data_IF_381458480991
#
_entry.id   IF_381458480991
#
_cell.length_a   1.000
_cell.length_b   1.000
_cell.length_c   1.000
_cell.angle_alpha   90.00
_cell.angle_beta   90.00
_cell.angle_gamma   90.00
#
_symmetry.space_group_name_H-M   'P 1'
#
loop_
_entity.id
_entity.type
_entity.pdbx_description
1 polymer ?
#
# COMPACT_ATOMS: atom_id res chain seq x y z
N UNK A 1 25.78 4.33 14.12
CA UNK A 1 26.03 5.57 12.96
C UNK A 1 26.65 5.43 11.74
N UNK A 2 27.38 4.21 10.65
CA UNK A 2 27.91 4.16 10.05
C UNK A 2 26.93 3.78 9.10
N UNK A 3 25.50 2.41 9.89
CA UNK A 3 24.94 1.71 8.74
C UNK A 3 24.07 2.99 8.30
N UNK A 4 23.53 3.88 9.35
CA UNK A 4 22.37 4.56 8.59
C UNK A 4 22.84 5.48 8.03
N UNK A 5 23.79 6.10 7.38
CA UNK A 5 24.74 7.04 6.20
C UNK A 5 24.71 6.08 5.11
N UNK A 6 25.36 4.96 5.32
CA UNK A 6 25.12 3.67 4.62
C UNK A 6 23.39 3.84 3.29
N UNK A 7 22.61 3.52 4.42
CA UNK A 7 21.11 3.22 4.35
C UNK A 7 20.63 4.32 3.66
N UNK A 8 20.94 5.52 3.86
CA UNK A 8 20.54 6.79 3.76
C UNK A 8 21.36 6.81 1.80
N UNK A 9 22.43 6.47 1.40
CA UNK A 9 23.02 6.86 0.54
C UNK A 9 22.32 5.64 -0.45
N UNK A 10 22.34 4.85 -0.15
CA UNK A 10 21.96 3.29 -0.65
C UNK A 10 20.38 4.21 -1.15
N UNK A 11 19.50 4.31 -0.26
CA UNK A 11 18.31 5.05 -0.50
C UNK A 11 18.09 6.12 -1.60
N UNK A 12 18.92 7.00 -1.84
CA UNK A 12 19.39 8.49 -2.64
C UNK A 12 19.86 7.26 -4.25
N UNK A 13 20.51 6.73 -3.97
CA UNK A 13 20.71 5.56 -4.96
C UNK A 13 19.44 4.96 -5.92
N UNK A 14 18.88 4.35 -4.98
CA UNK A 14 17.21 4.02 -5.21
C UNK A 14 16.50 4.77 -5.72
N UNK A 15 16.31 5.70 -5.07
CA UNK A 15 15.30 7.30 -5.73
C UNK A 15 15.99 7.63 -7.44
N UNK A 16 17.30 7.91 -7.49
CA UNK A 16 18.03 8.25 -8.70
C UNK A 16 17.57 7.10 -10.08
N UNK A 17 18.19 5.42 -9.84
CA UNK A 17 17.64 4.79 -10.59
C UNK A 17 15.96 4.82 -10.89
N UNK A 18 15.01 5.17 -10.30
CA UNK A 18 13.52 5.09 -10.08
C UNK A 18 13.15 6.37 -11.37
N UNK A 19 14.17 7.27 -11.16
CA UNK A 19 13.75 8.38 -12.33
C UNK A 19 14.21 7.79 -12.93
N UNK A 20 15.68 6.90 -13.43
CA UNK A 20 15.67 6.80 -15.02
C UNK A 20 15.06 5.55 -15.19
N UNK A 21 14.40 4.91 -14.40
CA UNK A 21 13.10 3.70 -14.91
C UNK A 21 13.75 2.64 -14.92
N UNK A 22 15.17 2.55 -14.29
CA UNK A 22 15.71 1.09 -13.89
C UNK A 22 15.77 0.29 -12.76
N UNK A 23 14.24 0.06 -12.88
CA UNK A 23 13.90 -0.54 -11.48
C UNK A 23 13.90 -1.60 -11.18
N UNK A 24 14.47 -2.48 -12.07
CA UNK A 24 14.97 -3.46 -11.38
C UNK A 24 16.32 -3.62 -10.85
N UNK A 25 17.06 -2.29 -11.15
CA UNK A 25 18.44 -2.29 -10.18
C UNK A 25 18.14 -1.08 -9.15
N UNK A 26 17.10 -0.65 -9.23
CA UNK A 26 16.60 0.11 -8.00
C UNK A 26 15.90 -1.08 -7.25
N UNK A 27 15.15 -2.13 -7.50
CA UNK A 27 14.74 -3.36 -6.25
C UNK A 27 15.83 -3.83 -6.30
N UNK A 28 16.68 -4.65 -6.45
CA UNK A 28 18.01 -5.18 -6.21
C UNK A 28 19.08 -4.47 -4.61
N UNK A 29 19.16 -3.01 -5.53
CA UNK A 29 19.94 -1.85 -4.20
C UNK A 29 18.93 -1.11 -3.28
N UNK A 30 17.74 -1.50 -3.23
CA UNK A 30 16.50 -1.50 -2.25
C UNK A 30 16.72 -2.42 -1.59
N UNK A 31 16.82 -3.68 -1.55
CA UNK A 31 16.85 -5.01 -1.22
C UNK A 31 17.49 -4.84 -0.07
N UNK A 32 19.13 -4.51 -0.35
CA UNK A 32 20.24 -4.51 -0.02
C UNK A 32 20.57 -3.70 1.14
N UNK A 33 19.84 -2.79 1.51
CA UNK A 33 19.71 -1.62 2.67
C UNK A 33 19.28 -2.21 3.68
N UNK A 34 21.07 -2.24 4.71
CA UNK A 34 20.71 -2.82 5.85
C UNK A 34 19.64 -2.04 6.78
N UNK A 35 19.02 -0.96 7.02
CA UNK A 35 17.99 0.18 8.19
C UNK A 35 16.82 -0.71 7.58
N UNK A 36 16.47 -1.75 8.18
CA UNK A 36 14.93 -2.39 8.31
C UNK A 36 13.71 -1.31 7.12
N UNK A 37 13.78 -0.37 7.59
CA UNK A 37 12.47 0.86 7.69
C UNK A 37 12.37 1.45 6.32
N UNK A 38 14.39 1.73 6.37
CA UNK A 38 14.61 2.28 4.54
C UNK A 38 14.75 1.65 3.44
N UNK A 39 15.02 0.28 3.77
CA UNK A 39 14.96 -0.56 3.07
C UNK A 39 13.26 -1.57 2.92
N UNK A 40 12.57 -1.45 3.59
CA UNK A 40 10.96 -1.58 3.57
C UNK A 40 10.11 -0.31 2.37
N UNK A 41 10.96 1.18 3.08
CA UNK A 41 10.50 2.17 2.30
C UNK A 41 10.81 2.43 0.84
N UNK A 42 11.98 1.77 0.49
CA UNK A 42 12.71 1.95 -0.88
C UNK A 42 12.26 0.47 -1.77
N UNK A 43 11.81 -0.54 -1.27
CA UNK A 43 11.12 -1.11 -2.00
C UNK A 43 9.60 -1.02 -2.15
N UNK A 44 8.75 0.03 -0.82
CA UNK A 44 7.87 0.50 -1.29
C UNK A 44 7.78 1.28 -2.75
N UNK A 45 8.40 1.85 -2.86
CA UNK A 45 8.58 3.42 -3.70
C UNK A 45 8.77 2.35 -5.05
N UNK A 46 9.97 1.66 -5.16
CA UNK A 46 9.88 0.87 -6.36
C UNK A 46 8.78 -0.24 -6.95
N UNK A 47 8.50 -1.18 -6.20
CA UNK A 47 7.25 -1.44 -6.10
C UNK A 47 5.76 -0.88 -7.23
N UNK A 48 5.81 0.62 -6.01
CA UNK A 48 4.45 1.02 -6.47
C UNK A 48 4.88 1.69 -8.33
N UNK A 49 6.29 2.18 -8.55
CA UNK A 49 6.61 2.76 -9.62
C UNK A 49 5.92 1.66 -11.08
N UNK A 50 7.07 0.12 -10.42
CA UNK A 50 6.83 -1.17 -11.51
C UNK A 50 5.24 -0.72 -11.93
N UNK A 51 4.22 -0.55 -10.83
CA UNK A 51 2.78 -0.95 -10.96
C UNK A 51 2.55 0.13 -11.62
N UNK A 52 2.56 0.99 -11.66
CA UNK A 52 2.57 2.39 -12.65
C UNK A 52 3.00 2.25 -13.47
N UNK A 53 4.37 1.51 -13.96
CA UNK A 53 4.74 1.55 -15.35
C UNK A 53 3.93 0.16 -16.44
N UNK A 54 2.96 -0.30 -15.20
CA UNK A 54 2.46 -2.11 -15.26
C UNK A 54 3.57 -2.91 -15.75
N UNK A 55 4.87 -3.01 -15.16
CA UNK A 55 5.64 -4.21 -15.08
C UNK A 55 4.90 -5.19 -14.40
N UNK A 56 5.62 -6.48 -14.47
CA UNK A 56 5.58 -7.89 -13.13
C UNK A 56 5.96 -6.90 -12.11
N UNK A 57 4.96 -6.48 -11.16
CA UNK A 57 5.72 -6.14 -9.68
C UNK A 57 4.83 -7.14 -8.58
N UNK A 58 4.66 -8.46 -8.76
CA UNK A 58 4.20 -9.39 -8.30
C UNK A 58 4.62 -9.93 -7.21
N UNK A 59 6.16 -10.39 -7.44
CA UNK A 59 7.09 -10.66 -7.02
C UNK A 59 7.64 -9.42 -5.76
N UNK A 60 7.91 -8.53 -6.29
CA UNK A 60 8.47 -7.46 -5.92
C UNK A 60 7.73 -6.71 -4.69
N UNK A 61 6.30 -6.88 -4.92
CA UNK A 61 5.10 -6.59 -3.45
C UNK A 61 5.62 -7.88 -2.80
N UNK A 62 5.03 -8.68 -3.15
CA UNK A 62 5.48 -9.94 -1.68
C UNK A 62 6.87 -9.86 -0.82
N UNK A 63 7.67 -9.34 -1.64
CA UNK A 63 9.05 -9.15 -1.27
C UNK A 63 9.33 -7.54 -0.15
N UNK A 64 8.03 -6.81 -0.49
CA UNK A 64 7.74 -5.41 0.08
C UNK A 64 7.28 -5.88 1.12
N UNK A 65 6.03 -6.65 1.15
CA UNK A 65 5.29 -6.74 2.55
C UNK A 65 6.11 -7.54 3.38
N UNK A 66 6.85 -8.44 2.81
CA UNK A 66 7.68 -9.19 3.83
C UNK A 66 8.76 -8.38 4.76
N UNK A 67 9.47 -7.72 4.37
CA UNK A 67 10.51 -6.01 4.10
C UNK A 67 10.09 -5.57 5.20
N UNK A 68 8.58 -4.96 5.24
CA UNK A 68 7.68 -4.33 5.86
C UNK A 68 7.69 -4.55 7.29
N UNK A 69 6.92 -6.07 7.29
CA UNK A 69 6.57 -7.21 8.30
C UNK A 69 7.66 -7.07 9.09
N UNK A 70 9.13 -7.05 8.72
CA UNK A 70 10.25 -7.30 9.67
C UNK A 70 10.76 -6.04 10.49
N UNK A 71 10.33 -4.85 10.27
CA UNK A 71 10.13 -3.90 11.14
C UNK A 71 9.69 -3.77 12.23
N UNK A 72 10.92 -3.46 13.42
CA UNK A 72 10.55 -3.95 15.11
C UNK A 72 9.52 -3.28 15.37
N UNK A 73 9.35 -1.71 14.98
CA UNK A 73 7.47 -1.46 15.79
C UNK A 73 6.62 -1.56 15.02
N UNK A 74 5.67 -2.37 15.89
CA UNK A 74 4.36 -2.90 15.03
C UNK A 74 3.47 -1.12 14.44
N UNK A 75 3.71 0.06 15.16
CA UNK A 75 3.17 1.34 14.76
C UNK A 75 3.64 1.49 13.30
N UNK A 76 5.21 1.56 13.12
CA UNK A 76 5.80 1.56 11.91
C UNK A 76 5.25 0.61 10.90
N UNK A 77 4.78 -0.48 11.11
CA UNK A 77 4.57 -1.60 10.42
C UNK A 77 3.12 -0.97 9.78
N UNK A 78 2.49 -0.96 10.63
CA UNK A 78 1.10 -0.13 10.23
C UNK A 78 0.91 0.88 9.55
N UNK A 79 1.85 1.98 9.85
CA UNK A 79 2.21 2.85 8.83
C UNK A 79 2.09 2.83 7.78
N UNK A 80 3.57 1.51 7.16
CA UNK A 80 3.95 1.19 6.14
C UNK A 80 2.83 0.49 5.05
N UNK A 81 2.40 -0.69 5.64
CA UNK A 81 1.27 -1.20 5.71
C UNK A 81 -0.40 -0.08 4.86
N UNK A 82 -0.22 0.60 5.57
CA UNK A 82 -1.32 1.78 5.07
C UNK A 82 -0.66 2.38 4.00
N UNK A 83 0.08 3.04 4.29
CA UNK A 83 1.09 3.68 2.72
C UNK A 83 0.95 3.05 1.47
N UNK A 84 1.49 2.05 1.88
CA UNK A 84 1.54 1.21 0.73
C UNK A 84 0.34 1.06 -0.22
N UNK A 85 -0.77 0.52 1.06
CA UNK A 85 -2.32 0.04 0.40
C UNK A 85 -2.92 1.15 -0.54
N UNK A 86 -2.83 2.34 0.45
CA UNK A 86 -3.30 3.67 -0.36
C UNK A 86 -2.37 3.98 -1.71
N UNK A 87 -1.05 4.34 -1.62
CA UNK A 87 -0.09 3.86 -3.23
C UNK A 87 -0.74 3.09 -4.15
N UNK A 88 -1.64 1.55 -3.92
CA UNK A 88 -2.40 0.61 -4.85
C UNK A 88 -3.91 0.94 -5.16
N UNK A 89 -4.16 1.28 -3.98
CA UNK A 89 -5.51 2.29 -4.64
C UNK A 89 -5.60 3.19 -5.26
N UNK A 90 -5.10 4.38 -5.23
CA UNK A 90 -4.64 5.39 -6.33
C UNK A 90 -4.40 5.09 -7.33
N UNK A 91 -3.36 3.74 -7.46
CA UNK A 91 -3.56 2.90 -8.82
C UNK A 91 -4.36 2.49 -9.09
N UNK A 92 -5.57 2.70 -8.73
CA UNK A 92 -7.07 1.50 -8.81
C UNK A 92 -6.32 0.31 -9.33
N UNK A 93 -5.57 -0.19 -8.07
CA UNK A 93 -5.08 -1.45 -7.84
C UNK A 93 -5.70 -2.02 -6.31
N UNK A 94 -7.39 -2.15 -6.74
CA UNK A 94 -8.50 -2.35 -5.50
C UNK A 94 -7.58 -3.84 -4.66
N UNK A 95 -7.41 -5.32 -5.89
CA UNK A 95 -6.80 -6.19 -4.71
C UNK A 95 -5.65 -6.24 -4.47
N UNK A 96 -4.76 -5.74 -4.79
CA UNK A 96 -3.58 -5.49 -4.00
C UNK A 96 -3.85 -4.37 -2.56
N UNK A 97 -4.25 -3.47 -2.87
CA UNK A 97 -4.85 -2.43 -1.74
C UNK A 97 -5.37 -3.61 -0.92
N UNK A 98 -6.00 -4.37 -1.32
CA UNK A 98 -6.90 -5.08 -0.21
C UNK A 98 -6.17 -6.43 0.78
N UNK A 99 -5.24 -6.76 -0.48
CA UNK A 99 -4.07 -7.89 -0.12
C UNK A 99 -3.29 -7.11 1.23
N UNK A 100 -3.00 -5.93 1.04
CA UNK A 100 -2.56 -5.12 1.67
C UNK A 100 -2.51 -5.06 2.78
N UNK A 101 -4.08 -4.74 2.89
CA UNK A 101 -4.66 -4.37 4.19
C UNK A 101 -5.14 -5.97 4.80
N UNK A 102 -4.82 -6.88 4.67
CA UNK A 102 -5.11 -8.02 5.25
C UNK A 102 -3.58 -8.16 6.54
N UNK A 103 -2.71 -7.75 5.63
CA UNK A 103 -1.64 -7.89 6.99
C UNK A 103 -1.80 -6.89 8.04
N UNK A 104 -2.86 -6.10 8.20
CA UNK A 104 -3.00 -4.92 8.90
C UNK A 104 -3.54 -5.39 10.45
N UNK A 105 -3.14 -5.87 11.42
CA UNK A 105 -3.71 -6.60 12.90
C UNK A 105 -4.75 -5.58 13.22
N UNK A 106 -4.32 -4.43 13.37
CA UNK A 106 -5.37 -2.76 13.76
C UNK A 106 -6.44 -2.78 12.79
N UNK A 107 -7.66 -3.46 13.91
CA UNK A 107 -8.80 -3.57 12.87
C UNK A 107 -9.07 -2.26 12.21
N UNK A 108 -9.51 -1.18 12.83
CA UNK A 108 -9.97 -0.02 12.50
C UNK A 108 -8.80 0.58 10.63
N UNK A 109 -7.75 0.37 10.89
CA UNK A 109 -6.90 1.19 10.62
C UNK A 109 -7.11 0.07 9.01
N UNK A 110 -7.36 -1.11 9.42
CA UNK A 110 -7.63 -2.26 8.14
C UNK A 110 -8.85 -1.57 7.43
N UNK A 111 -9.87 -1.29 8.21
CA UNK A 111 -11.43 -1.15 7.56
C UNK A 111 -11.54 0.30 6.93
N UNK A 112 -10.46 1.26 7.64
CA UNK A 112 -9.74 2.58 6.57
C UNK A 112 -9.95 2.17 5.07
N UNK A 113 -8.71 1.24 5.27
CA UNK A 113 -8.45 0.96 3.52
C UNK A 113 -9.36 -0.14 3.12
N UNK A 114 -10.23 -0.83 3.53
CA UNK A 114 -11.34 -1.54 2.74
C UNK A 114 -12.20 -0.47 2.43
N UNK A 115 -12.90 0.26 3.41
CA UNK A 115 -13.89 1.46 2.80
C UNK A 115 -13.28 2.01 1.78
N UNK A 116 -12.09 3.00 1.53
CA UNK A 116 -11.69 3.75 0.65
C UNK A 116 -11.94 2.92 -0.65
N UNK A 117 -11.23 1.78 -0.56
CA UNK A 117 -11.32 0.47 -1.86
C UNK A 117 -13.16 0.15 -2.47
N UNK A 118 -13.73 0.29 -1.22
CA UNK A 118 -15.55 0.59 -1.70
C UNK A 118 -15.72 1.48 -1.91
N UNK A 119 -15.60 2.80 -1.63
CA UNK A 119 -16.14 4.04 -1.80
C UNK A 119 -15.35 4.34 -3.46
N UNK A 120 -13.97 4.06 -3.88
CA UNK A 120 -13.47 4.29 -4.78
C UNK A 120 -13.89 3.41 -5.96
N UNK A 121 -14.15 1.88 -5.65
CA UNK A 121 -15.45 1.38 -6.70
C UNK A 121 -16.55 1.79 -6.86
N UNK A 122 -17.70 2.35 -6.02
CA UNK A 122 -18.71 3.32 -6.39
C UNK A 122 -18.82 4.50 -7.26
N UNK A 123 -17.61 4.89 -6.74
CA UNK A 123 -17.63 6.44 -8.41
C UNK A 123 -17.04 6.06 -9.57
N UNK A 124 -16.92 4.56 -9.55
CA UNK A 124 -16.79 3.95 -10.59
C UNK A 124 -18.03 2.97 -11.51
N UNK A 125 -19.43 3.20 -10.61
CA UNK A 125 -20.18 2.33 -11.20
C UNK A 125 -20.16 1.18 -10.11
N UNK A 126 -19.11 0.34 -10.01
CA UNK A 126 -19.09 -1.03 -9.17
C UNK A 126 -19.78 -1.25 -7.95
N UNK A 127 -21.04 -0.48 -7.85
CA UNK A 127 -22.16 -0.30 -6.42
C UNK A 127 -22.15 -2.22 -6.09
N UNK A 128 -22.31 -2.78 -6.49
CA UNK A 128 -21.98 -4.21 -6.04
C UNK A 128 -21.19 -5.01 -5.39
N UNK A 129 -19.83 -4.72 -6.06
CA UNK A 129 -18.31 -4.60 -5.81
C UNK A 129 -17.98 -3.76 -4.16
N UNK A 130 -18.26 -2.83 -4.34
CA UNK A 130 -18.52 -1.80 -3.36
C UNK A 130 -19.02 -2.04 -2.25
N UNK A 131 -20.56 -2.43 -1.96
CA UNK A 131 -21.26 -2.87 -1.00
C UNK A 131 -20.83 -4.31 -0.44
N UNK A 132 -20.42 -5.00 -1.35
CA UNK A 132 -19.48 -6.11 -0.61
C UNK A 132 -18.78 -5.83 0.27
N UNK A 133 -17.72 -5.15 -0.33
CA UNK A 133 -16.28 -5.22 0.43
C UNK A 133 -16.78 -3.97 2.28
N UNK A 134 -17.81 -2.91 1.79
CA UNK A 134 -18.19 -2.22 2.73
C UNK A 134 -18.89 -2.91 3.98
N UNK A 135 -19.66 -3.89 3.29
CA UNK A 135 -20.52 -4.74 4.07
C UNK A 135 -19.89 -5.84 5.13
N UNK A 136 -18.29 -6.12 4.62
CA UNK A 136 -17.38 -6.91 4.80
C UNK A 136 -16.31 -6.31 5.98
N UNK A 137 -16.55 -5.03 6.28
CA UNK A 137 -15.71 -3.94 7.16
C UNK A 137 -16.55 -4.68 8.86
N UNK A 138 -15.68 -4.64 9.73
CA UNK A 138 -15.44 -5.20 10.87
C UNK A 138 -15.61 -3.91 11.72
N UNK A 139 -15.04 -3.04 11.57
CA UNK A 139 -14.96 -1.69 12.79
C UNK A 139 -16.56 -1.14 12.06
N UNK A 140 -17.32 -1.20 13.09
CA UNK A 140 -18.86 -0.95 12.74
C UNK A 140 -18.62 0.93 12.95
N UNK A 141 -17.97 1.59 13.34
CA UNK A 141 -18.19 3.13 12.92
C UNK A 141 -17.45 3.57 11.30
N UNK A 142 -16.44 2.57 11.15
CA UNK A 142 -15.99 2.81 10.08
C UNK A 142 -16.89 2.22 8.70
N UNK A 143 -17.40 1.26 9.05
CA UNK A 143 -18.70 0.15 8.37
C UNK A 143 -19.70 1.79 8.24
N UNK A 144 -20.96 2.19 9.31
CA UNK A 144 -21.18 3.07 9.46
C UNK A 144 -21.15 4.28 8.65
N UNK A 145 -19.83 4.79 8.57
CA UNK A 145 -19.68 6.00 7.57
C UNK A 145 -19.22 5.44 6.36
N UNK A 146 -18.95 4.28 6.33
CA UNK A 146 -18.32 4.31 4.76
C UNK A 146 -20.05 3.47 3.85
N UNK A 147 -21.14 3.11 4.66
CA UNK A 147 -22.00 3.19 4.16
C UNK A 147 -22.77 4.24 4.00
N UNK A 148 -23.23 5.02 5.08
CA UNK A 148 -23.58 6.36 4.63
C UNK A 148 -22.70 7.01 3.88
N UNK A 149 -21.49 7.37 3.52
CA UNK A 149 -21.17 7.71 2.06
C UNK A 149 -21.13 7.03 0.52
N UNK A 150 -21.43 5.73 0.81
CA UNK A 150 -21.55 4.86 -0.74
C UNK A 150 -23.11 5.42 -0.47
N UNK A 151 -24.20 5.05 0.42
CA UNK A 151 -25.40 5.84 -0.34
C UNK A 151 -25.64 7.42 -0.65
N UNK A 152 -24.78 8.55 -0.38
CA UNK A 152 -24.27 9.59 -0.93
C UNK A 152 -23.64 9.26 -2.37
N UNK A 153 -23.28 8.72 -2.60
CA UNK A 153 -22.61 8.48 -3.95
C UNK A 153 -24.06 8.25 -4.81
N UNK A 154 -24.60 7.02 -4.42
CA UNK A 154 -25.79 6.46 -5.62
C UNK A 154 -27.37 7.60 -5.62
N UNK A 155 -27.30 8.37 -5.20
CA UNK A 155 -28.13 9.51 -5.26
C UNK A 155 -27.48 11.12 -6.03
N UNK A 156 -26.25 10.85 -6.42
CA UNK A 156 -25.71 11.58 -7.50
C UNK A 156 -25.94 11.06 -9.28
N UNK A 157 -26.11 9.58 -8.77
CA UNK A 157 -27.06 9.10 -10.39
C UNK A 157 -28.57 9.77 -10.65
#
# INVERSE_FOLDING_TARGET
>A
MQEWYQSRALYETVSKLINRGDLTNALEIAQSIPDKGIRAKSMSMVTVEMARKRMNYKEALEKTIKAILDIENYENVTKALMSLAFEFLELKRYDEALKIAGFIKDISNRSKIQAEVGLALAREGKIQEAFKIINDILDDDVKTWATSKLASELKKD
#
